data_IF_662059295573
#
_entry.id   IF_662059295573
#
_cell.length_a   1.000
_cell.length_b   1.000
_cell.length_c   1.000
_cell.angle_alpha   90.00
_cell.angle_beta   90.00
_cell.angle_gamma   90.00
#
_symmetry.space_group_name_H-M   'P 1'
#
loop_
_entity.id
_entity.type
_entity.pdbx_description
1 polymer ?
#
# COMPACT_ATOMS: atom_id res chain seq x y z
N UNK A 1 -3.34 -2.78 14.29
CA UNK A 1 -2.78 -3.22 13.01
C UNK A 1 -4.29 -3.45 11.73
N UNK A 2 -4.60 -2.50 11.13
CA UNK A 2 -5.73 -3.42 10.22
C UNK A 2 -6.18 -4.84 9.75
N UNK A 3 -7.37 -5.35 9.74
CA UNK A 3 -7.18 -6.85 9.70
C UNK A 3 -7.18 -6.76 8.11
N UNK A 4 -6.98 -5.66 7.27
CA UNK A 4 -6.80 -5.46 5.83
C UNK A 4 -5.31 -5.98 5.75
N UNK A 5 -4.66 -5.43 6.22
CA UNK A 5 -3.06 -5.57 5.90
C UNK A 5 -2.45 -6.72 6.74
N UNK A 6 -2.56 -7.87 7.68
CA UNK A 6 -2.36 -8.54 7.66
C UNK A 6 -2.18 -9.88 6.71
N UNK A 7 -3.12 -9.69 6.42
CA UNK A 7 -3.22 -10.68 4.68
C UNK A 7 -1.77 -10.76 4.34
N UNK A 8 -2.11 -9.26 4.38
CA UNK A 8 -0.49 -9.40 3.12
C UNK A 8 0.28 -10.16 3.37
N UNK A 9 1.03 -10.83 2.88
CA UNK A 9 2.44 -11.84 2.75
C UNK A 9 2.89 -11.48 1.68
N UNK A 10 4.60 -11.96 1.76
CA UNK A 10 5.21 -12.24 0.07
C UNK A 10 4.52 -13.22 -0.63
N UNK A 11 3.95 -14.27 -0.22
CA UNK A 11 3.28 -15.02 -0.66
C UNK A 11 2.16 -14.77 -1.06
N UNK A 12 1.09 -13.90 -0.71
CA UNK A 12 0.06 -13.45 -1.39
C UNK A 12 0.53 -12.71 -2.93
N UNK A 13 1.21 -11.57 -2.75
CA UNK A 13 2.05 -10.74 -3.67
C UNK A 13 2.37 -11.98 -4.37
N UNK A 14 2.68 -12.76 -4.56
CA UNK A 14 2.95 -14.02 -5.57
C UNK A 14 1.65 -14.26 -6.56
N UNK A 15 0.53 -13.83 -6.30
CA UNK A 15 -0.93 -14.42 -6.81
C UNK A 15 -1.53 -12.92 -8.14
N UNK A 16 -0.71 -11.62 -8.03
CA UNK A 16 -1.23 -10.91 -8.57
C UNK A 16 0.13 -10.01 -9.29
N UNK A 17 0.28 -9.91 -10.36
CA UNK A 17 1.45 -8.34 -10.61
C UNK A 17 0.77 -7.28 -10.27
N UNK A 18 -0.40 -6.62 -10.10
CA UNK A 18 -0.80 -5.94 -10.02
C UNK A 18 -1.92 -5.67 -8.81
N UNK A 19 -2.07 -5.28 -7.32
CA UNK A 19 -2.92 -5.69 -6.58
C UNK A 19 -3.40 -3.59 -6.43
N UNK A 20 -4.76 -3.72 -6.24
CA UNK A 20 -5.94 -2.39 -5.77
C UNK A 20 -6.55 -2.45 -4.93
N UNK A 21 -6.68 -1.86 -3.76
CA UNK A 21 -7.65 -1.83 -3.01
C UNK A 21 -7.55 -0.74 -2.14
N UNK A 22 -9.41 -0.47 -1.69
CA UNK A 22 -9.40 0.80 -1.30
C UNK A 22 -10.53 0.25 0.49
N UNK A 23 -10.05 1.65 1.48
CA UNK A 23 -10.35 1.06 2.79
C UNK A 23 -11.14 2.62 2.96
N UNK A 24 -12.60 2.77 2.61
CA UNK A 24 -13.36 3.97 2.86
C UNK A 24 -12.62 5.04 1.79
N UNK A 25 -12.44 6.01 2.18
CA UNK A 25 -11.83 6.71 0.60
C UNK A 25 -10.56 6.74 0.73
N UNK A 26 -9.58 6.00 1.51
CA UNK A 26 -7.80 5.36 1.39
C UNK A 26 -7.90 4.32 0.54
N UNK A 27 -7.06 4.47 -0.88
CA UNK A 27 -6.51 3.75 -1.86
C UNK A 27 -5.40 3.70 -1.59
N UNK A 28 -4.84 2.18 -2.46
CA UNK A 28 -3.84 1.77 -2.17
C UNK A 28 -3.69 0.93 -3.20
N UNK A 29 -2.47 0.75 -3.96
CA UNK A 29 -2.33 0.03 -5.35
C UNK A 29 -0.84 -0.58 -4.79
N UNK A 30 -0.55 -1.64 -5.25
CA UNK A 30 0.63 -2.26 -5.31
C UNK A 30 1.29 -3.12 -6.64
N UNK A 31 2.57 -2.61 -7.40
CA UNK A 31 2.59 -3.69 -8.29
C UNK A 31 4.03 -4.11 -7.82
N UNK A 32 4.01 -5.65 -8.22
CA UNK A 32 5.48 -6.38 -7.55
C UNK A 32 6.19 -5.89 -9.36
N UNK A 33 7.57 -6.13 -9.16
CA UNK A 33 8.41 -6.24 -9.87
C UNK A 33 9.41 -7.64 -9.46
N UNK A 34 9.06 -8.76 -10.33
CA UNK A 34 9.52 -9.92 -10.77
C UNK A 34 10.80 -9.71 -10.77
N UNK A 35 11.15 -8.50 -11.43
CA UNK A 35 12.50 -9.04 -12.33
C UNK A 35 13.70 -8.10 -11.31
N UNK A 36 13.24 -7.21 -10.11
CA UNK A 36 14.14 -6.48 -9.43
C UNK A 36 13.65 -6.56 -8.02
N UNK A 37 12.71 -7.81 -7.82
CA UNK A 37 12.35 -8.08 -6.15
C UNK A 37 11.89 -7.20 -5.34
N UNK A 38 10.88 -6.55 -6.17
CA UNK A 38 10.64 -4.77 -5.44
C UNK A 38 9.02 -4.68 -5.56
N UNK A 39 8.46 -4.28 -4.43
CA UNK A 39 6.62 -3.80 -4.46
C UNK A 39 7.24 -2.10 -4.52
N UNK A 40 6.82 -1.91 -5.31
CA UNK A 40 6.13 -0.64 -5.52
C UNK A 40 4.58 -0.38 -5.24
N UNK A 41 4.55 0.16 -3.77
CA UNK A 41 3.52 0.47 -3.20
C UNK A 41 3.00 2.35 -3.43
N UNK A 42 1.93 2.32 -3.79
CA UNK A 42 1.23 3.13 -4.16
C UNK A 42 0.06 3.96 -3.11
N UNK A 43 -0.36 4.92 -2.44
CA UNK A 43 -1.59 5.19 -1.75
C UNK A 43 -1.73 6.68 -2.19
N UNK A 44 -2.79 6.75 -1.96
CA UNK A 44 -3.51 8.03 -2.66
C UNK A 44 -5.29 8.23 -1.85
N UNK A 45 -5.84 9.69 -1.79
CA UNK A 45 -7.52 9.99 -1.07
C UNK A 45 -8.53 10.16 -1.96
N UNK A 46 -7.43 10.97 -2.71
CA UNK A 46 -8.45 11.70 -3.95
C UNK A 46 -9.22 10.46 -4.78
N UNK A 47 -10.51 10.06 -4.90
CA UNK A 47 -11.12 9.84 -5.85
C UNK A 47 -10.59 9.83 -7.33
N UNK A 48 -10.17 10.68 -7.98
CA UNK A 48 -9.57 10.84 -9.26
C UNK A 48 -7.86 10.97 -9.38
N UNK A 49 -7.21 10.10 -9.67
CA UNK A 49 -5.52 10.26 -9.61
C UNK A 49 -5.46 11.32 -9.98
N UNK A 50 -5.61 11.43 -11.25
CA UNK A 50 -4.95 13.43 -11.72
C UNK A 50 -6.13 14.62 -10.79
N UNK A 51 -6.24 14.08 -9.41
CA UNK A 51 -6.50 15.57 -8.57
C UNK A 51 -5.55 15.40 -7.43
N UNK A 52 -5.15 14.48 -7.08
CA UNK A 52 -5.39 13.72 -5.89
C UNK A 52 -3.35 14.24 -5.91
N UNK A 53 -3.59 15.20 -5.00
CA UNK A 53 -2.02 16.40 -4.66
C UNK A 53 -1.09 15.08 -3.74
N UNK A 54 -1.78 13.85 -3.36
CA UNK A 54 -0.85 13.31 -1.92
C UNK A 54 -0.78 12.21 -2.74
N UNK A 55 -0.51 11.59 -3.33
CA UNK A 55 0.45 10.43 -3.93
C UNK A 55 1.33 10.23 -3.49
N UNK A 56 1.63 9.08 -2.32
CA UNK A 56 3.19 8.58 -1.54
C UNK A 56 3.61 7.22 -2.16
N UNK A 57 4.51 7.06 -3.18
CA UNK A 57 4.79 6.39 -3.58
C UNK A 57 6.19 5.61 -2.45
N UNK A 58 6.12 4.39 -2.20
CA UNK A 58 7.22 4.22 -1.70
C UNK A 58 7.62 2.50 -2.43
N UNK A 59 8.95 2.15 -2.92
CA UNK A 59 9.19 1.06 -2.61
C UNK A 59 9.73 0.24 -1.89
N UNK A 60 9.15 -1.48 -1.31
CA UNK A 60 9.81 -1.84 -0.64
C UNK A 60 10.27 -3.34 -1.55
N UNK A 61 10.81 -3.88 -0.67
CA UNK A 61 12.01 -5.38 -1.01
C UNK A 61 10.46 -6.21 -0.82
N UNK A 62 10.55 -7.21 -1.53
CA UNK A 62 9.80 -8.58 -1.65
C UNK A 62 9.82 -9.99 -1.20
N UNK A 63 10.35 -9.13 0.33
CA UNK A 63 10.97 -10.10 1.54
C UNK A 63 9.65 -9.99 2.54
N UNK A 64 9.70 -11.05 3.50
CA UNK A 64 9.02 -10.82 4.84
C UNK A 64 9.65 -9.27 5.48
N UNK A 65 10.88 -9.45 5.64
CA UNK A 65 10.90 -7.78 6.00
C UNK A 65 10.37 -6.39 5.70
N UNK A 66 10.72 -6.55 4.09
CA UNK A 66 10.01 -5.37 3.12
C UNK A 66 8.25 -5.13 3.45
N UNK A 67 8.04 -6.76 3.37
CA UNK A 67 6.14 -6.88 3.62
C UNK A 67 6.20 -6.36 5.18
N UNK A 68 6.42 -6.56 5.65
CA UNK A 68 6.30 -6.12 7.38
C UNK A 68 6.55 -4.55 7.05
N UNK A 69 7.81 -3.93 6.56
CA UNK A 69 7.66 -2.26 6.03
C UNK A 69 6.58 -2.09 5.93
N UNK A 70 6.00 -2.42 4.58
CA UNK A 70 4.94 -2.10 3.57
C UNK A 70 3.80 -2.00 4.63
N UNK A 71 3.27 -3.29 5.48
CA UNK A 71 2.23 -2.73 6.03
C UNK A 71 2.17 -2.07 7.05
N UNK A 72 3.24 -1.61 8.02
CA UNK A 72 3.38 -1.01 9.43
C UNK A 72 3.20 0.70 8.11
N UNK A 73 3.60 1.07 6.94
CA UNK A 73 3.64 2.06 6.38
C UNK A 73 1.97 2.48 5.87
N UNK A 74 1.49 1.50 5.13
CA UNK A 74 0.14 1.54 4.83
C UNK A 74 -0.83 1.50 6.16
N UNK A 75 -0.64 1.62 7.55
CA UNK A 75 -0.82 1.38 8.62
C UNK A 75 -0.73 2.81 9.31
N UNK A 76 0.63 3.68 9.29
CA UNK A 76 0.49 4.82 9.12
C UNK A 76 -0.19 5.98 8.05
N UNK A 77 -0.60 5.44 6.86
CA UNK A 77 -0.61 6.11 5.92
C UNK A 77 -2.66 6.23 6.21
N UNK A 78 -2.73 5.21 6.77
CA UNK A 78 -4.75 4.92 6.96
C UNK A 78 -4.56 5.41 8.52
N UNK A 79 -3.59 5.78 9.19
CA UNK A 79 -4.05 6.87 10.35
C UNK A 79 -4.43 8.24 9.85
N UNK A 80 -3.25 8.54 9.62
CA UNK A 80 -2.76 9.72 9.05
C UNK A 80 -3.86 10.63 7.73
N UNK A 81 -4.81 9.64 7.34
CA UNK A 81 -5.52 9.77 6.90
C UNK A 81 -7.58 9.44 7.29
N UNK A 82 -7.17 8.64 8.11
CA UNK A 82 -8.31 8.42 9.03
C UNK A 82 -8.85 9.12 9.86
N UNK A 83 -7.54 10.25 10.76
CA UNK A 83 -7.93 11.68 11.36
C UNK A 83 -8.00 12.86 11.31
N UNK A 84 -9.14 12.95 10.73
CA UNK A 84 -9.90 14.07 10.74
C UNK A 84 -9.48 15.23 11.98
N UNK A 85 -8.64 15.89 11.58
CA UNK A 85 -8.20 17.56 12.55
C UNK A 85 -7.97 17.09 14.03
N UNK A 86 -7.13 17.34 14.65
CA UNK A 86 -6.59 18.16 15.97
C UNK A 86 -6.63 19.61 15.44
#
# INVERSE_FOLDING_TARGET
MHPYFEVLTPRWFKRAFVYTGSIGEFRYRFANDKENNLIHAAVYTHFCYEAAKDVQEKDFSWDDEGVEQLKAWLQEKLEENSSPCQ
#
